data_IF_206591314813
#
_entry.id   IF_206591314813
#
_cell.length_a   1.000
_cell.length_b   1.000
_cell.length_c   1.000
_cell.angle_alpha   90.00
_cell.angle_beta   90.00
_cell.angle_gamma   90.00
#
_symmetry.space_group_name_H-M   'P 1'
#
loop_
_entity.id
_entity.type
_entity.pdbx_description
1 polymer ?
#
# COMPACT_ATOMS: atom_id res chain seq x y z
N UNK A 1 -5.25 16.00 14.23
CA UNK A 1 -5.55 16.49 12.62
C UNK A 1 -6.04 15.18 12.24
N UNK A 2 -7.01 15.38 11.07
CA UNK A 2 -7.88 14.79 10.40
C UNK A 2 -7.26 14.18 9.20
N UNK A 3 -7.02 12.81 9.04
CA UNK A 3 -6.22 12.10 7.64
C UNK A 3 -6.85 12.28 6.35
N UNK A 4 -8.10 13.25 6.17
CA UNK A 4 -8.59 13.77 5.02
C UNK A 4 -7.58 14.60 4.72
N UNK A 5 -7.17 15.43 5.81
CA UNK A 5 -6.32 17.04 5.26
C UNK A 5 -4.53 16.47 5.32
N UNK A 6 -4.42 15.74 5.83
CA UNK A 6 -3.11 14.51 5.30
C UNK A 6 -3.75 14.32 3.83
N UNK A 7 -4.42 13.36 3.37
CA UNK A 7 -4.72 12.89 2.10
C UNK A 7 -4.45 14.41 0.54
N UNK A 8 -5.23 15.00 1.27
CA UNK A 8 -5.12 16.13 0.11
C UNK A 8 -3.99 16.98 -0.02
N UNK A 9 -3.18 17.06 1.72
CA UNK A 9 -1.56 17.64 1.32
C UNK A 9 -0.41 16.63 0.13
N UNK A 10 -0.83 15.23 0.41
CA UNK A 10 -0.36 14.35 -0.03
C UNK A 10 -0.22 14.23 -2.04
N UNK A 11 -1.51 14.40 -2.16
CA UNK A 11 -1.92 14.99 -3.82
C UNK A 11 -1.17 15.98 -4.26
N UNK A 12 -1.28 17.16 -3.40
CA UNK A 12 -0.72 18.19 -4.02
C UNK A 12 1.09 18.00 -4.32
N UNK A 13 1.96 17.27 -3.91
CA UNK A 13 3.08 17.45 -3.42
C UNK A 13 4.14 16.46 -4.71
N UNK A 14 3.14 15.59 -5.18
CA UNK A 14 3.97 14.44 -6.02
C UNK A 14 3.43 14.01 -7.54
N UNK A 15 2.56 14.95 -7.95
CA UNK A 15 1.63 14.77 -9.15
C UNK A 15 0.99 13.23 -9.55
N UNK A 16 1.29 12.48 -8.67
CA UNK A 16 0.92 10.84 -8.38
C UNK A 16 -0.98 11.07 -7.61
N UNK A 17 -1.80 9.91 -8.00
CA UNK A 17 -3.19 9.66 -7.33
C UNK A 17 -2.72 9.13 -6.15
N UNK A 18 -2.97 10.03 -4.87
CA UNK A 18 -2.57 8.74 -3.74
C UNK A 18 -4.11 8.01 -3.51
N UNK A 19 -3.54 6.94 -2.91
CA UNK A 19 -4.49 6.29 -3.20
C UNK A 19 -4.76 5.40 -1.92
N UNK A 20 -5.91 5.14 -0.95
CA UNK A 20 -6.47 4.73 0.34
C UNK A 20 -6.92 3.47 0.46
N UNK A 21 -6.26 2.62 1.91
CA UNK A 21 -7.29 1.53 1.88
C UNK A 21 -7.64 1.78 3.67
N UNK A 22 -8.34 1.16 3.84
CA UNK A 22 -8.55 0.84 6.30
C UNK A 22 -7.72 0.23 6.57
N UNK A 23 -7.56 0.29 7.63
CA UNK A 23 -6.31 -0.16 8.23
C UNK A 23 -6.47 -1.87 8.10
N UNK A 24 -8.23 -2.12 8.68
CA UNK A 24 -8.89 -2.99 9.05
C UNK A 24 -8.87 -4.30 7.75
N UNK A 25 -9.09 -3.29 6.74
CA UNK A 25 -8.49 -3.91 5.38
C UNK A 25 -7.45 -4.66 5.01
N UNK A 26 -6.74 -3.63 4.99
CA UNK A 26 -5.09 -4.22 4.79
C UNK A 26 -4.72 -5.17 5.81
N UNK A 27 -4.88 -5.07 6.89
CA UNK A 27 -4.58 -6.24 8.07
C UNK A 27 -5.04 -7.46 7.90
N UNK A 28 -6.50 -7.01 7.22
CA UNK A 28 -6.75 -8.44 6.80
C UNK A 28 -6.42 -9.21 5.44
N UNK A 29 -6.10 -8.73 4.76
CA UNK A 29 -4.78 -8.79 3.45
C UNK A 29 -3.95 -9.70 3.90
N UNK A 30 -2.90 -8.86 4.72
CA UNK A 30 -1.61 -9.29 4.82
C UNK A 30 -1.84 -10.49 5.97
N UNK A 31 -2.87 -10.57 6.82
CA UNK A 31 -2.81 -11.56 7.80
C UNK A 31 -3.12 -13.55 7.48
N UNK A 32 -3.72 -13.42 6.09
CA UNK A 32 -4.05 -14.71 5.18
C UNK A 32 -2.31 -15.12 4.34
N UNK A 33 -1.58 -13.93 4.58
CA UNK A 33 -0.36 -14.63 4.09
C UNK A 33 1.01 -14.64 5.07
N UNK A 34 1.45 -15.92 4.80
CA UNK A 34 2.35 -16.36 5.99
C UNK A 34 3.62 -15.45 5.62
N UNK A 35 4.30 -15.10 6.15
CA UNK A 35 5.64 -14.39 6.77
C UNK A 35 5.67 -12.83 6.19
N UNK A 36 4.19 -12.36 5.90
CA UNK A 36 4.01 -10.73 5.80
C UNK A 36 3.55 -9.94 6.79
N UNK A 37 4.14 -8.52 7.08
CA UNK A 37 4.09 -8.08 7.99
C UNK A 37 3.38 -6.66 7.81
N UNK A 38 2.16 -6.00 7.95
CA UNK A 38 2.05 -4.77 8.00
C UNK A 38 2.55 -3.77 8.53
N UNK A 39 2.93 -3.07 7.58
CA UNK A 39 3.10 -1.27 8.45
C UNK A 39 2.28 -0.35 8.36
N UNK A 40 1.39 0.01 8.36
CA UNK A 40 0.02 0.85 7.76
C UNK A 40 0.41 2.31 8.16
N UNK A 41 1.68 2.77 8.82
CA UNK A 41 2.32 4.28 9.23
C UNK A 41 4.13 4.27 8.87
N UNK A 42 4.43 3.03 7.74
CA UNK A 42 6.04 3.12 7.60
C UNK A 42 6.16 3.97 6.55
N UNK A 43 7.67 5.25 7.38
CA UNK A 43 8.15 6.25 7.18
C UNK A 43 9.29 5.80 6.65
N UNK A 44 9.90 5.49 4.99
CA UNK A 44 10.49 5.48 4.25
C UNK A 44 11.67 6.60 4.69
N UNK A 45 13.22 6.25 3.75
CA UNK A 45 14.05 7.15 3.37
C UNK A 45 13.61 7.76 2.64
N UNK A 46 13.73 9.48 2.92
CA UNK A 46 13.10 10.65 2.18
C UNK A 46 11.75 11.00 2.46
N UNK A 47 11.07 10.01 2.95
CA UNK A 47 9.63 10.46 3.12
C UNK A 47 9.53 11.27 4.79
N UNK A 48 9.38 12.33 4.70
CA UNK A 48 9.15 13.58 5.58
C UNK A 48 8.27 14.34 5.87
N UNK A 49 7.81 13.92 6.91
CA UNK A 49 5.87 14.35 7.91
C UNK A 49 5.20 12.97 7.02
N UNK A 50 5.23 12.49 6.10
CA UNK A 50 4.45 10.79 5.02
C UNK A 50 5.01 10.00 6.09
N UNK A 51 3.70 9.17 6.09
CA UNK A 51 3.51 7.83 6.17
C UNK A 51 2.96 6.89 4.89
N UNK A 52 3.47 5.53 4.57
CA UNK A 52 2.46 4.98 3.75
C UNK A 52 2.56 3.18 4.22
N UNK A 53 1.82 2.61 3.21
CA UNK A 53 1.73 1.27 3.68
C UNK A 53 2.84 0.84 3.06
N UNK A 54 3.47 -0.50 3.92
CA UNK A 54 4.49 -1.28 3.76
C UNK A 54 4.22 -2.86 4.47
N UNK A 55 5.07 -3.81 3.57
CA UNK A 55 4.63 -5.13 3.59
C UNK A 55 6.43 -5.81 3.83
N UNK A 56 6.52 -5.64 5.23
CA UNK A 56 7.89 -6.56 5.70
C UNK A 56 7.56 -8.12 5.19
N UNK A 57 8.57 -8.49 4.62
CA UNK A 57 8.12 -10.30 3.83
C UNK A 57 10.07 -10.69 4.42
N UNK A 58 9.82 -11.72 4.56
CA UNK A 58 11.46 -12.69 4.23
C UNK A 58 11.75 -12.61 2.80
N UNK A 59 10.68 -12.84 1.53
CA UNK A 59 11.13 -12.72 0.14
C UNK A 59 10.15 -11.65 -0.78
N UNK A 60 10.56 -11.84 -1.34
CA UNK A 60 10.10 -10.44 -2.45
C UNK A 60 8.98 -11.13 -3.10
N UNK A 61 8.69 -12.44 -3.61
CA UNK A 61 7.91 -12.91 -3.81
C UNK A 61 6.59 -12.55 -3.46
N UNK A 62 6.63 -12.74 -1.68
CA UNK A 62 5.41 -12.64 -1.01
C UNK A 62 4.77 -11.10 -0.85
N UNK A 63 5.81 -9.98 -1.56
CA UNK A 63 4.85 -8.50 -1.69
C UNK A 63 4.44 -8.65 -2.74
N UNK A 64 4.48 -9.30 -3.83
CA UNK A 64 3.68 -9.60 -4.82
C UNK A 64 2.27 -10.26 -4.81
N UNK A 65 2.08 -10.92 -3.70
CA UNK A 65 1.54 -11.55 -3.17
C UNK A 65 0.12 -10.39 -2.83
N UNK A 66 0.75 -9.90 -1.63
CA UNK A 66 0.18 -8.47 -0.67
C UNK A 66 -0.05 -7.58 -1.73
N UNK A 67 0.22 -7.14 -3.01
CA UNK A 67 0.30 -6.54 -3.90
C UNK A 67 -1.46 -6.65 -4.95
N UNK A 68 -0.94 -7.83 -5.24
CA UNK A 68 -2.26 -8.77 -5.62
C UNK A 68 -3.38 -8.04 -5.39
N UNK A 69 -3.68 -8.59 -3.89
CA UNK A 69 -4.58 -8.85 -2.36
C UNK A 69 -4.96 -7.22 -2.04
N UNK A 70 -3.71 -6.44 -1.94
CA UNK A 70 -4.40 -4.90 -1.98
C UNK A 70 -5.36 -3.97 -3.54
N UNK A 71 -4.64 -4.52 -4.30
CA UNK A 71 -5.21 -4.15 -6.15
C UNK A 71 -6.26 -4.61 -6.02
N UNK A 72 -6.92 -6.03 -5.67
CA UNK A 72 -8.46 -6.59 -5.71
C UNK A 72 -8.88 -5.73 -4.43
N UNK A 73 -8.70 -5.48 -3.48
CA UNK A 73 -9.44 -4.30 -2.62
C UNK A 73 -9.70 -3.11 -2.83
N UNK A 74 -8.85 -2.56 -3.68
CA UNK A 74 -8.99 -1.36 -4.10
C UNK A 74 -9.96 -1.52 -5.29
N UNK A 75 -9.78 -2.20 -6.28
CA UNK A 75 -10.78 -2.65 -7.15
C UNK A 75 -12.36 -2.37 -6.49
N UNK A 76 -12.68 -3.86 -5.35
CA UNK A 76 -13.72 -3.98 -4.92
C UNK A 76 -14.11 -3.13 -4.53
N UNK A 77 -13.32 -1.97 -3.71
CA UNK A 77 -13.79 -0.59 -3.06
C UNK A 77 -14.28 0.29 -4.21
N UNK A 78 -13.81 0.21 -4.91
CA UNK A 78 -14.17 1.11 -6.28
C UNK A 78 -15.08 0.98 -7.05
N UNK A 79 -15.90 -0.06 -6.53
CA UNK A 79 -16.95 -0.94 -7.15
C UNK A 79 -17.40 -2.06 -8.70
N UNK A 80 -15.65 -1.68 -9.07
CA UNK A 80 -15.45 -3.16 -9.93
C UNK A 80 -15.36 -4.22 -9.72
N UNK A 81 -15.50 -4.93 -8.21
CA UNK A 81 -15.23 -6.02 -7.82
C UNK A 81 -14.38 -7.23 -8.70
N UNK A 82 -14.44 -8.02 -9.26
CA UNK A 82 -13.53 -9.12 -9.46
C UNK A 82 -12.93 -8.68 -11.12
N UNK A 83 -13.17 -7.27 -11.46
CA UNK A 83 -12.96 -7.14 -12.70
C UNK A 83 -11.34 -6.90 -12.89
N UNK A 84 -10.49 -7.57 -14.11
CA UNK A 84 -9.24 -8.05 -14.08
C UNK A 84 -8.46 -6.85 -14.96
N UNK A 85 -9.46 -5.70 -15.48
CA UNK A 85 -8.84 -5.00 -16.36
C UNK A 85 -8.38 -3.76 -15.04
N UNK A 86 -9.69 -3.61 -14.01
CA UNK A 86 -9.42 -2.65 -13.24
C UNK A 86 -8.20 -3.01 -12.11
N UNK A 87 -8.13 -4.50 -11.41
CA UNK A 87 -7.05 -5.02 -10.62
C UNK A 87 -5.65 -4.78 -11.43
N UNK A 88 -5.34 -5.01 -12.94
CA UNK A 88 -4.31 -4.56 -13.81
C UNK A 88 -4.08 -3.24 -13.75
N UNK A 89 -4.95 -2.40 -13.73
CA UNK A 89 -4.37 -0.70 -13.33
C UNK A 89 -4.05 -0.32 -12.17
N UNK A 90 -4.90 -0.80 -11.13
CA UNK A 90 -4.15 -0.58 -9.50
C UNK A 90 -2.86 -1.32 -9.78
N UNK A 91 -2.31 -2.36 -9.77
CA UNK A 91 -1.23 -3.07 -9.93
C UNK A 91 -0.44 -2.58 -11.08
N UNK A 92 -0.58 -1.78 -11.79
CA UNK A 92 0.38 -1.15 -12.47
C UNK A 92 0.81 0.63 -11.87
N UNK A 93 -0.44 0.96 -11.19
CA UNK A 93 0.07 2.04 -10.45
C UNK A 93 0.90 1.92 -9.36
N UNK A 94 0.58 0.53 -8.51
CA UNK A 94 1.51 0.25 -7.34
C UNK A 94 2.69 -0.23 -7.70
N UNK A 95 3.19 -0.66 -8.90
CA UNK A 95 4.37 -0.97 -9.46
C UNK A 95 5.25 0.57 -9.78
N UNK A 96 4.14 1.40 -10.06
CA UNK A 96 4.80 3.08 -10.38
C UNK A 96 5.35 3.30 -9.33
N UNK A 97 4.76 2.79 -8.28
CA UNK A 97 4.96 3.53 -6.83
C UNK A 97 5.96 2.73 -6.01
N UNK A 98 6.00 1.37 -6.14
CA UNK A 98 7.10 0.24 -5.24
C UNK A 98 8.56 0.93 -4.80
N UNK A 99 8.56 0.80 -3.75
CA UNK A 99 9.89 1.26 -2.88
C UNK A 99 10.17 -0.14 -2.34
N UNK A 100 11.54 -0.05 -1.86
CA UNK A 100 11.99 -1.47 -1.25
C UNK A 100 13.05 -0.69 0.42
N UNK A 101 13.28 -1.45 0.96
CA UNK A 101 14.09 -1.36 2.47
C UNK A 101 14.60 -2.45 2.74
N UNK A 102 15.86 -2.48 3.44
CA UNK A 102 16.39 -3.75 3.85
C UNK A 102 15.86 -3.53 5.44
N UNK A 103 15.50 -4.86 6.30
CA UNK A 103 15.01 -4.64 7.30
C UNK A 103 16.18 -5.93 7.91
N UNK A 104 16.98 -5.72 8.25
CA UNK A 104 18.42 -6.58 8.51
C UNK A 104 18.51 -8.12 7.93
N UNK A 105 17.13 -9.35 8.12
CA UNK A 105 17.20 -10.57 7.34
C UNK A 105 15.71 -10.59 6.77
N UNK A 106 14.98 -9.32 6.58
CA UNK A 106 13.67 -9.03 6.13
C UNK A 106 13.79 -8.25 5.07
N UNK A 107 13.10 -8.18 4.11
CA UNK A 107 13.19 -6.74 3.17
C UNK A 107 11.58 -6.18 3.34
N UNK A 108 11.16 -4.79 3.31
CA UNK A 108 10.54 -3.91 3.51
C UNK A 108 9.67 -3.21 1.78
N UNK A 109 8.84 -4.05 1.09
CA UNK A 109 7.97 -3.24 0.47
C UNK A 109 7.22 -1.94 0.60
N UNK A 110 7.46 -1.15 -0.29
CA UNK A 110 6.10 -0.18 0.38
C UNK A 110 5.87 0.56 -0.61
N UNK A 111 4.48 1.09 -1.20
CA UNK A 111 4.20 1.77 -2.05
C UNK A 111 3.99 3.67 -1.49
N UNK A 112 4.42 3.83 -2.48
CA UNK A 112 4.61 5.86 -1.59
C UNK A 112 3.41 6.17 -2.13
N UNK A 113 2.31 5.87 -2.94
CA UNK A 113 0.91 6.07 -3.09
C UNK A 113 -0.05 5.69 -2.27
N UNK A 114 0.29 4.69 -1.53
CA UNK A 114 -0.49 3.82 -0.94
C UNK A 114 -0.69 4.51 0.87
N UNK A 115 -1.89 4.66 0.80
CA UNK A 115 -1.75 5.13 2.45
C UNK A 115 -3.26 4.72 3.23
N UNK A 116 -3.05 4.19 4.60
CA UNK A 116 -3.78 3.63 5.57
C UNK A 116 -4.86 4.30 5.81
N UNK A 117 -6.07 4.85 6.17
CA UNK A 117 -6.92 5.41 6.81
C UNK A 117 -7.48 4.45 8.10
N UNK A 118 -7.49 5.55 9.41
CA UNK A 118 -7.74 4.96 10.45
C UNK A 118 -9.35 5.56 10.76
N UNK A 119 -10.60 4.82 10.73
CA UNK A 119 -11.90 5.19 10.96
C UNK A 119 -11.87 5.68 12.56
#
# INVERSE_FOLDING_TARGET
>A
MSVYTDLVRARELDGGTVTALDIATLERIVKDVEGVSLHSNYRGRGMYDRACVGVEVLQRGMAMVAAFDIACALAERDGDGVDLEAIRDHLVELAGHECQDGMGLNIIVYWSNLVAIVD
#
